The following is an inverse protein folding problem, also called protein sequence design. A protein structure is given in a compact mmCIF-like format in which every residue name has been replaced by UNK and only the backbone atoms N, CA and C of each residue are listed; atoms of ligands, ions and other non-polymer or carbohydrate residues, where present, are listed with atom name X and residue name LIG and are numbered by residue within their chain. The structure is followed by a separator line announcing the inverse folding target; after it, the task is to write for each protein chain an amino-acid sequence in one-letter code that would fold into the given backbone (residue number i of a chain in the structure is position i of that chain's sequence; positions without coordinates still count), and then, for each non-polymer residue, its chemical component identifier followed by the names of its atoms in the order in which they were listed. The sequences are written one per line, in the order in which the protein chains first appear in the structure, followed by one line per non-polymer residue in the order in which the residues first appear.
data_IF_377758172202
#
_entry.id   IF_377758172202
#
_cell.length_a   1.000
_cell.length_b   1.000
_cell.length_c   1.000
_cell.angle_alpha   90.00
_cell.angle_beta   90.00
_cell.angle_gamma   90.00
#
_symmetry.space_group_name_H-M   'P 1'
#
loop_
_entity.id
_entity.type
_entity.pdbx_description
1 polymer ?
#
# COMPACT_ATOMS: atom_id res chain seq x y z
N UNK A 1 9.88 -9.49 21.20
CA UNK A 1 10.19 -9.12 21.97
C UNK A 1 8.91 -8.53 22.95
N UNK A 2 8.90 -8.90 24.07
CA UNK A 2 7.82 -8.96 25.25
C UNK A 2 7.38 -7.37 25.10
N UNK A 3 6.20 -6.83 24.92
CA UNK A 3 6.06 -5.56 25.04
C UNK A 3 5.50 -5.40 26.15
N UNK A 4 6.26 -4.29 27.32
CA UNK A 4 5.52 -4.69 28.73
C UNK A 4 4.40 -3.48 28.51
N UNK A 5 2.86 -3.63 28.02
CA UNK A 5 1.83 -2.97 28.02
C UNK A 5 2.04 -1.70 29.57
N UNK A 6 1.26 -0.69 28.91
CA UNK A 6 1.34 0.37 30.30
C UNK A 6 0.09 -0.06 30.85
N UNK A 7 -0.26 0.09 32.51
CA UNK A 7 -1.00 -0.12 33.27
C UNK A 7 -2.69 0.09 32.65
N UNK A 8 -2.43 1.04 32.29
CA UNK A 8 -4.06 1.27 31.90
C UNK A 8 -4.78 0.83 30.50
N UNK A 9 -3.40 0.23 29.64
CA UNK A 9 -3.17 -0.94 28.32
C UNK A 9 -3.66 -2.15 29.12
N UNK A 10 -3.21 -2.87 30.21
CA UNK A 10 -3.53 -3.69 31.06
C UNK A 10 -4.77 -4.06 31.46
N UNK A 11 -5.22 -3.16 32.38
CA UNK A 11 -6.99 -2.64 32.67
C UNK A 11 -7.96 -2.92 31.54
N UNK A 12 -7.59 -2.15 30.84
CA UNK A 12 -8.46 -2.36 29.62
C UNK A 12 -8.24 -3.61 28.58
N UNK A 13 -7.42 -4.58 28.74
CA UNK A 13 -7.78 -5.75 28.45
C UNK A 13 -8.27 -6.35 28.89
N UNK A 14 -7.84 -6.45 30.21
CA UNK A 14 -8.91 -7.32 31.56
C UNK A 14 -10.16 -6.94 31.64
N UNK A 15 -10.95 -6.13 30.65
CA UNK A 15 -12.11 -5.14 31.21
C UNK A 15 -12.78 -6.12 30.04
N UNK A 16 -12.31 -6.13 29.00
CA UNK A 16 -12.75 -6.77 27.55
C UNK A 16 -12.66 -7.84 27.98
N UNK A 17 -11.68 -8.87 28.41
CA UNK A 17 -11.75 -10.42 28.39
C UNK A 17 -11.26 -11.21 27.44
N UNK A 18 -10.85 -10.21 25.80
CA UNK A 18 -10.84 -10.62 24.37
C UNK A 18 -9.30 -11.29 24.11
N UNK A 19 -9.11 -12.56 24.08
CA UNK A 19 -8.04 -13.54 24.11
C UNK A 19 -6.85 -12.85 23.18
N UNK A 20 -7.27 -12.27 22.03
CA UNK A 20 -6.39 -11.97 20.92
C UNK A 20 -5.94 -10.60 20.97
N UNK A 21 -6.77 -9.92 21.68
CA UNK A 21 -6.21 -7.97 22.07
C UNK A 21 -5.35 -8.46 23.26
N UNK A 22 -5.41 -9.50 24.63
CA UNK A 22 -4.58 -9.23 25.48
C UNK A 22 -2.98 -9.83 24.91
N UNK A 23 -2.95 -11.10 23.69
CA UNK A 23 -1.69 -11.68 22.87
C UNK A 23 -1.38 -10.23 22.65
N UNK A 24 -1.98 -9.82 21.79
CA UNK A 24 -1.50 -8.10 20.45
C UNK A 24 -0.94 -7.24 21.51
N UNK A 25 -1.46 -7.07 22.70
CA UNK A 25 -1.34 -5.86 23.87
C UNK A 25 0.06 -6.31 24.52
N UNK A 26 0.43 -7.92 24.25
CA UNK A 26 2.07 -7.99 25.25
C UNK A 26 2.70 -8.32 24.14
N UNK A 27 2.59 -7.98 22.76
CA UNK A 27 3.67 -8.33 22.04
C UNK A 27 3.80 -9.51 21.55
N UNK A 28 2.96 -10.72 21.55
CA UNK A 28 3.13 -12.05 20.95
C UNK A 28 2.43 -12.21 19.57
N UNK A 29 2.96 -13.07 18.86
CA UNK A 29 2.79 -13.50 17.43
C UNK A 29 1.35 -13.81 17.51
N UNK A 30 0.61 -13.23 16.78
CA UNK A 30 -0.84 -13.43 16.85
C UNK A 30 -0.95 -14.92 15.65
N UNK A 31 -1.64 -15.81 15.88
CA UNK A 31 -1.81 -17.10 15.16
C UNK A 31 -3.14 -16.20 14.50
N UNK A 32 -3.40 -16.65 12.89
CA UNK A 32 -4.78 -16.45 12.32
C UNK A 32 -6.03 -16.33 12.14
N UNK A 33 -6.17 -17.18 13.48
CA UNK A 33 -7.58 -17.59 14.79
C UNK A 33 -7.21 -16.41 15.52
N UNK A 34 -5.82 -15.90 15.66
CA UNK A 34 -6.37 -14.62 16.81
C UNK A 34 -6.53 -13.06 15.74
N UNK A 35 -5.96 -13.03 15.16
CA UNK A 35 -6.02 -12.20 13.93
C UNK A 35 -7.89 -11.54 13.36
N UNK A 36 -8.35 -13.00 13.18
CA UNK A 36 -9.47 -13.41 12.30
C UNK A 36 -10.53 -12.90 13.46
N UNK A 37 -10.14 -12.80 14.55
CA UNK A 37 -10.75 -12.38 16.33
C UNK A 37 -11.12 -11.17 16.35
N UNK A 38 -9.64 -10.18 15.78
CA UNK A 38 -9.67 -9.14 15.70
C UNK A 38 -10.40 -7.99 14.91
N UNK A 39 -10.93 -8.83 13.32
CA UNK A 39 -11.56 -8.39 12.38
C UNK A 39 -12.81 -8.84 12.43
N UNK A 40 -13.28 -9.59 13.35
CA UNK A 40 -14.72 -9.75 13.46
C UNK A 40 -15.66 -9.32 14.60
N UNK A 41 -14.76 -9.84 15.76
CA UNK A 41 -15.28 -10.48 17.27
C UNK A 41 -14.68 -8.93 18.19
N UNK A 42 -13.94 -8.18 18.00
CA UNK A 42 -12.95 -7.69 18.97
C UNK A 42 -13.91 -6.40 18.85
N UNK A 43 -13.95 -5.25 20.24
CA UNK A 43 -14.66 -3.98 20.14
C UNK A 43 -13.68 -3.24 19.76
N UNK A 44 -14.39 -2.48 18.68
CA UNK A 44 -13.25 -1.38 17.81
C UNK A 44 -12.27 -0.82 18.69
N UNK A 45 -13.23 0.21 19.54
CA UNK A 45 -12.45 1.51 20.49
C UNK A 45 -11.09 0.56 21.35
N UNK A 46 -10.95 -0.10 22.30
CA UNK A 46 -9.93 -0.93 22.77
C UNK A 46 -8.89 -1.28 22.02
N UNK A 47 -9.28 -2.21 20.81
CA UNK A 47 -8.17 -2.30 19.69
C UNK A 47 -7.51 -1.29 19.12
N UNK A 48 -8.21 0.13 19.15
CA UNK A 48 -7.74 1.25 18.43
C UNK A 48 -7.32 2.04 19.23
N UNK A 49 -7.56 2.01 20.85
CA UNK A 49 -6.30 2.38 21.62
C UNK A 49 -5.09 1.05 21.83
N UNK A 50 -5.19 0.49 21.68
CA UNK A 50 -4.08 -0.72 21.63
C UNK A 50 -2.89 -0.26 20.32
N UNK A 51 -3.66 -0.29 18.94
CA UNK A 51 -2.79 0.14 18.08
C UNK A 51 -2.65 1.63 18.06
N UNK A 52 -3.31 2.43 18.53
CA UNK A 52 -2.23 4.19 18.09
C UNK A 52 -1.59 4.31 19.30
N UNK A 53 -1.36 3.15 20.68
CA UNK A 53 -0.55 3.75 21.42
C UNK A 53 0.80 3.26 20.92
N UNK A 54 0.74 2.01 20.21
CA UNK A 54 2.13 1.04 19.33
C UNK A 54 2.35 1.82 18.70
N UNK A 55 1.52 2.54 17.54
CA UNK A 55 2.39 3.30 16.65
C UNK A 55 3.10 4.52 16.83
N UNK A 56 2.35 5.19 17.80
CA UNK A 56 2.93 5.80 18.69
C UNK A 56 4.67 5.70 19.01
N UNK A 57 4.47 4.88 20.16
CA UNK A 57 5.35 3.93 20.73
C UNK A 57 6.52 4.02 19.83
N UNK A 58 6.24 3.08 18.83
CA UNK A 58 7.37 2.43 17.60
C UNK A 58 7.48 3.53 16.66
N UNK A 59 7.42 4.93 16.59
CA UNK A 59 7.50 5.42 15.50
C UNK A 59 7.85 6.95 16.38
N UNK A 60 8.00 6.88 18.08
CA UNK A 60 8.33 8.15 18.72
C UNK A 60 7.29 9.28 18.41
N UNK A 61 6.25 9.24 18.68
CA UNK A 61 5.56 10.08 17.81
C UNK A 61 5.35 10.87 16.51
N UNK A 62 6.22 10.24 15.51
CA UNK A 62 6.47 11.04 14.12
C UNK A 62 5.44 9.96 13.44
N UNK A 63 4.39 11.31 12.77
CA UNK A 63 3.49 10.65 11.32
C UNK A 63 4.22 11.26 9.90
N UNK A 64 4.56 10.77 9.13
CA UNK A 64 4.82 10.95 7.99
C UNK A 64 3.93 11.00 6.83
N UNK A 65 4.93 11.70 6.12
CA UNK A 65 4.29 11.57 4.55
C UNK A 65 5.50 11.67 3.21
N UNK A 66 5.07 11.21 2.19
CA UNK A 66 6.11 11.70 1.30
C UNK A 66 6.09 12.75 -0.03
N UNK A 67 6.80 13.12 -0.54
CA UNK A 67 6.62 13.62 -1.74
C UNK A 67 7.46 12.89 -3.08
N UNK A 68 5.75 12.67 -3.90
CA UNK A 68 6.12 11.65 -4.85
C UNK A 68 4.97 12.10 -5.89
N UNK A 69 5.04 11.75 -7.19
CA UNK A 69 4.15 10.90 -8.55
C UNK A 69 4.21 9.99 -8.59
N UNK A 70 3.11 9.34 -9.60
CA UNK A 70 2.86 8.58 -10.25
C UNK A 70 2.40 8.61 -11.44
N UNK A 71 2.87 7.36 -12.19
CA UNK A 71 3.32 7.08 -13.47
C UNK A 71 2.78 6.03 -13.62
N UNK A 72 1.75 6.40 -14.79
CA UNK A 72 0.73 4.84 -15.30
C UNK A 72 1.63 4.72 -16.80
N UNK A 73 2.49 3.87 -17.03
CA UNK A 73 3.13 3.60 -18.35
C UNK A 73 2.21 3.25 -19.05
N UNK A 74 1.52 2.34 -19.05
CA UNK A 74 0.42 1.69 -20.18
C UNK A 74 -0.98 1.66 -19.11
N UNK A 75 -2.06 1.59 -19.63
CA UNK A 75 -3.37 0.54 -19.50
C UNK A 75 -3.58 -0.11 -20.40
N UNK A 76 -3.12 -0.57 -21.05
CA UNK A 76 -3.44 -1.93 -21.67
C UNK A 76 -2.81 -2.98 -20.61
N UNK A 77 -3.85 -3.70 -21.26
CA UNK A 77 -4.18 -5.19 -19.73
C UNK A 77 -4.59 -6.13 -19.97
N UNK A 78 -3.97 -7.62 -20.03
CA UNK A 78 -4.49 -9.05 -20.27
C UNK A 78 -5.05 -9.49 -18.99
N UNK A 79 -5.16 -9.02 -17.43
CA UNK A 79 -5.50 -9.26 -16.70
C UNK A 79 -7.19 -9.49 -16.34
N UNK A 80 -7.46 -8.64 -16.77
CA UNK A 80 -8.90 -8.27 -16.43
C UNK A 80 -9.60 -8.47 -15.36
N UNK A 81 -8.59 -7.53 -14.24
CA UNK A 81 -9.33 -7.58 -12.89
C UNK A 81 -10.53 -6.81 -12.74
N UNK A 82 -11.43 -7.89 -11.90
CA UNK A 82 -13.17 -7.57 -12.13
C UNK A 82 -13.24 -6.20 -11.50
N UNK A 83 -12.34 -5.91 -10.17
CA UNK A 83 -11.87 -4.10 -9.39
C UNK A 83 -11.77 -3.41 -10.62
N UNK A 84 -11.07 -3.34 -11.27
CA UNK A 84 -10.25 -2.20 -11.93
C UNK A 84 -10.92 -2.11 -13.12
N UNK A 85 -11.01 -0.46 -13.33
CA UNK A 85 -12.00 0.23 -14.32
C UNK A 85 -10.68 0.86 -15.33
N UNK A 86 -9.55 0.79 -14.78
CA UNK A 86 -8.33 1.32 -15.20
C UNK A 86 -7.33 0.87 -16.81
N UNK A 87 -7.90 -0.53 -16.47
CA UNK A 87 -7.70 -1.23 -18.00
C UNK A 87 -8.47 -1.38 -19.27
N UNK A 88 -7.71 -1.00 -20.52
CA UNK A 88 -7.99 -1.36 -21.52
C UNK A 88 -7.88 -2.91 -22.34
N UNK A 89 -8.71 -4.13 -22.67
CA UNK A 89 -8.18 -5.11 -23.10
C UNK A 89 -7.43 -4.72 -24.52
N UNK A 90 -6.27 -5.52 -24.66
CA UNK A 90 -5.44 -5.82 -25.86
C UNK A 90 -6.10 -5.51 -27.00
N UNK A 91 -7.70 -6.53 -27.46
CA UNK A 91 -8.70 -6.12 -28.70
C UNK A 91 -8.81 -4.74 -28.57
N UNK A 92 -8.70 -3.93 -27.94
CA UNK A 92 -9.37 -2.50 -27.85
C UNK A 92 -8.51 -1.64 -27.62
N UNK A 93 -6.69 -2.10 -27.77
CA UNK A 93 -5.35 -1.59 -28.08
C UNK A 93 -5.71 0.33 -28.03
N UNK A 94 -6.06 0.84 -29.32
CA UNK A 94 -6.63 1.79 -29.76
C UNK A 94 -7.52 2.80 -28.96
N UNK A 95 -8.12 2.33 -27.92
CA UNK A 95 -8.47 3.07 -27.02
C UNK A 95 -7.92 3.21 -25.69
N UNK A 96 -6.47 2.42 -25.44
CA UNK A 96 -5.72 2.76 -24.83
C UNK A 96 -4.39 3.23 -25.16
N UNK A 97 -3.48 3.45 -23.98
CA UNK A 97 -1.83 3.87 -24.28
C UNK A 97 -0.71 3.43 -24.04
N UNK A 98 0.01 3.67 -24.17
CA UNK A 98 1.43 3.01 -23.62
C UNK A 98 2.57 4.19 -24.10
N UNK A 99 2.91 4.52 -22.91
CA UNK A 99 3.55 5.99 -23.08
C UNK A 99 5.68 5.83 -23.33
N UNK A 100 5.93 6.31 -24.12
CA UNK A 100 7.51 5.74 -24.38
C UNK A 100 8.07 6.15 -23.50
N UNK A 101 9.43 5.21 -23.12
CA UNK A 101 10.22 5.33 -21.84
C UNK A 101 11.24 7.12 -22.13
N UNK A 102 11.36 7.46 -22.93
CA UNK A 102 11.61 9.07 -23.08
C UNK A 102 10.55 9.82 -22.28
N UNK A 103 9.20 9.97 -22.93
CA UNK A 103 8.18 10.23 -22.16
C UNK A 103 8.00 10.35 -20.71
N UNK A 104 8.29 8.93 -20.06
CA UNK A 104 8.07 8.91 -18.65
C UNK A 104 9.55 9.52 -18.18
N UNK A 105 10.75 9.24 -18.79
CA UNK A 105 11.61 9.70 -17.40
C UNK A 105 11.73 11.19 -17.99
N UNK A 106 11.11 11.90 -19.26
CA UNK A 106 10.81 13.52 -19.04
C UNK A 106 10.06 14.22 -18.06
N UNK A 107 8.48 13.25 -18.09
CA UNK A 107 7.39 13.64 -16.97
C UNK A 107 8.31 13.14 -15.39
N UNK A 108 9.59 12.54 -15.41
CA UNK A 108 10.24 12.60 -14.02
C UNK A 108 10.54 13.42 -13.55
N UNK A 109 11.71 13.72 -14.56
CA UNK A 109 12.69 15.04 -14.88
C UNK A 109 11.77 16.32 -14.34
N UNK A 110 10.91 16.52 -15.53
CA UNK A 110 9.82 17.54 -14.91
C UNK A 110 9.64 17.83 -13.34
N UNK A 111 9.02 16.74 -12.89
CA UNK A 111 8.65 16.74 -11.55
C UNK A 111 9.76 16.97 -10.71
N UNK A 112 10.65 15.96 -10.52
CA UNK A 112 12.17 15.98 -10.00
C UNK A 112 12.28 17.86 -9.73
N UNK A 113 12.33 18.85 -10.81
CA UNK A 113 12.86 19.77 -11.40
C UNK A 113 11.95 21.26 -10.29
N UNK A 114 10.52 20.91 -10.24
CA UNK A 114 9.29 21.51 -10.06
C UNK A 114 9.33 21.47 -8.74
N UNK A 115 8.42 20.10 -8.50
CA UNK A 115 8.35 19.58 -7.46
C UNK A 115 9.46 19.07 -6.25
N UNK A 116 10.09 18.50 -6.64
CA UNK A 116 11.00 18.25 -5.78
C UNK A 116 10.93 16.90 -5.38
N UNK A 117 10.37 16.06 -6.20
CA UNK A 117 9.97 14.52 -5.50
C UNK A 117 11.28 14.02 -5.12
N UNK A 118 10.92 12.69 -4.07
CA UNK A 118 11.83 12.00 -4.17
C UNK A 118 11.73 10.47 -4.51
N UNK A 119 10.21 9.87 -4.93
CA UNK A 119 10.06 9.06 -5.22
C UNK A 119 9.38 8.93 -6.61
N UNK A 120 9.63 8.13 -7.43
CA UNK A 120 8.72 8.21 -8.65
C UNK A 120 7.75 6.49 -8.47
N UNK A 121 7.10 6.40 -8.68
CA UNK A 121 5.53 5.33 -8.19
C UNK A 121 5.72 4.97 -9.74
N UNK A 122 5.95 3.82 -10.36
CA UNK A 122 5.45 3.61 -11.47
C UNK A 122 4.86 2.48 -11.90
N UNK A 123 3.67 1.98 -12.25
CA UNK A 123 3.33 1.06 -12.53
C UNK A 123 2.09 0.77 -13.86
N UNK A 124 2.09 -0.37 -14.05
CA UNK A 124 0.95 -0.27 -15.62
C UNK A 124 0.05 -1.26 -15.81
N UNK A 125 -0.39 -1.58 -16.60
CA UNK A 125 -1.60 -3.04 -17.45
C UNK A 125 -0.21 -3.86 -18.10
N UNK A 126 -0.55 -5.38 -17.84
CA UNK A 126 0.17 -6.44 -18.38
C UNK A 126 0.14 -6.61 -19.84
N UNK A 127 0.62 -5.60 -20.54
CA UNK A 127 0.71 -5.43 -21.94
C UNK A 127 1.51 -6.63 -22.63
N UNK A 128 1.20 -7.58 -23.82
CA UNK A 128 1.83 -8.48 -23.82
C UNK A 128 2.65 -8.30 -24.85
N UNK A 129 2.71 -7.08 -26.32
CA UNK A 129 3.56 -6.77 -26.75
C UNK A 129 4.38 -6.08 -26.58
N UNK A 130 4.84 -5.84 -25.46
CA UNK A 130 5.84 -4.63 -24.39
C UNK A 130 7.24 -5.94 -24.72
N UNK A 131 8.48 -5.22 -25.10
CA UNK A 131 9.59 -6.51 -24.80
C UNK A 131 10.06 -5.76 -23.96
N UNK A 132 11.27 -6.67 -23.34
CA UNK A 132 11.66 -6.64 -21.97
C UNK A 132 12.91 -4.89 -21.93
N UNK A 133 13.04 -4.89 -23.25
CA UNK A 133 14.17 -3.77 -23.10
C UNK A 133 12.86 -2.43 -23.34
N UNK A 134 12.15 -2.69 -23.29
CA UNK A 134 11.18 -0.99 -23.34
C UNK A 134 11.24 -0.84 -21.69
N UNK A 135 10.92 -1.52 -20.57
CA UNK A 135 10.91 -1.63 -19.06
C UNK A 135 12.25 -1.07 -18.45
N UNK A 136 13.34 -1.91 -18.94
CA UNK A 136 14.42 -1.22 -18.96
C UNK A 136 15.06 0.29 -19.69
N UNK A 137 14.60 0.04 -20.85
CA UNK A 137 14.80 1.31 -21.37
C UNK A 137 13.65 2.67 -20.62
N UNK A 138 12.64 2.58 -19.96
CA UNK A 138 11.91 3.16 -18.98
C UNK A 138 12.72 3.53 -17.62
N UNK A 139 13.30 2.56 -16.99
CA UNK A 139 13.74 3.11 -16.12
C UNK A 139 14.88 3.64 -16.03
N UNK A 140 16.11 3.11 -17.19
CA UNK A 140 17.41 4.19 -17.92
C UNK A 140 16.98 5.30 -17.73
N UNK A 141 15.94 6.00 -18.31
CA UNK A 141 15.32 7.14 -18.80
C UNK A 141 14.74 7.79 -17.39
N UNK A 142 13.93 6.96 -16.58
CA UNK A 142 13.77 7.93 -15.35
C UNK A 142 15.05 8.37 -14.42
N UNK A 143 15.92 6.97 -14.58
CA UNK A 143 16.63 7.61 -13.63
C UNK A 143 18.27 8.72 -14.42
N UNK A 144 17.63 8.80 -15.64
CA UNK A 144 18.66 9.64 -16.05
C UNK A 144 18.10 11.44 -15.97
N UNK A 145 16.70 11.44 -16.10
CA UNK A 145 16.12 12.70 -16.25
C UNK A 145 15.99 13.14 -14.81
N UNK A 146 15.85 11.81 -13.74
CA UNK A 146 15.64 12.55 -12.48
C UNK A 146 16.51 11.92 -10.98
N UNK A 147 17.82 12.58 -11.31
CA UNK A 147 18.74 11.67 -10.69
C UNK A 147 18.63 12.11 -9.16
N UNK A 148 18.82 11.35 -8.62
CA UNK A 148 18.59 11.02 -7.18
C UNK A 148 17.18 10.76 -6.54
N UNK A 149 15.87 10.80 -7.60
CA UNK A 149 15.22 9.74 -7.19
C UNK A 149 14.78 7.97 -6.49
N UNK A 150 13.79 7.76 -5.62
CA UNK A 150 14.04 6.52 -5.86
C UNK A 150 13.10 5.90 -6.77
N UNK A 151 13.13 5.11 -7.58
CA UNK A 151 12.52 4.26 -8.52
C UNK A 151 11.97 3.33 -7.83
N UNK A 152 10.01 3.91 -7.35
CA UNK A 152 9.84 2.10 -6.68
C UNK A 152 8.92 1.80 -8.31
N UNK A 153 9.39 0.88 -9.30
CA UNK A 153 8.66 0.44 -10.26
C UNK A 153 8.05 -1.00 -10.44
N UNK A 154 7.23 -1.60 -10.93
CA UNK A 154 6.67 -2.86 -11.34
C UNK A 154 6.35 -3.35 -9.88
N UNK A 155 4.71 -4.26 -9.91
CA UNK A 155 4.74 -4.88 -9.06
C UNK A 155 5.35 -6.43 -8.90
N UNK A 156 5.06 -7.35 -8.13
CA UNK A 156 5.25 -8.58 -8.31
C UNK A 156 4.27 -9.11 -9.24
N UNK A 157 3.28 -8.63 -9.27
CA UNK A 157 2.35 -9.11 -10.31
C UNK A 157 3.02 -9.14 -11.92
N UNK A 158 3.56 -8.09 -12.72
CA UNK A 158 4.04 -7.13 -13.62
C UNK A 158 5.50 -7.99 -13.46
N UNK A 159 6.15 -8.39 -12.54
CA UNK A 159 7.26 -9.15 -12.63
C UNK A 159 6.83 -10.76 -12.71
N UNK A 160 6.12 -11.15 -12.67
CA UNK A 160 5.63 -12.16 -13.40
C UNK A 160 5.21 -12.13 -14.75
N UNK A 161 4.42 -11.76 -14.78
CA UNK A 161 3.70 -11.28 -16.03
C UNK A 161 4.84 -11.02 -17.31
N UNK A 162 5.71 -10.13 -17.27
CA UNK A 162 6.83 -9.71 -17.93
C UNK A 162 7.52 -10.92 -18.15
N UNK A 163 8.55 -11.91 -16.60
CA UNK A 163 8.86 -12.96 -17.24
C UNK A 163 8.28 -14.10 -18.12
N UNK A 164 7.38 -14.63 -17.94
CA UNK A 164 6.88 -15.44 -18.57
C UNK A 164 6.08 -14.58 -20.01
N UNK A 165 5.51 -13.36 -20.36
CA UNK A 165 5.78 -12.75 -21.36
C UNK A 165 6.79 -12.66 -22.46
N UNK A 166 8.12 -12.60 -21.52
CA UNK A 166 9.19 -12.20 -22.39
C UNK A 166 10.56 -13.61 -22.51
N UNK A 167 9.98 -14.76 -21.61
CA UNK A 167 10.32 -15.72 -22.16
C UNK A 167 11.33 -16.17 -20.72
N UNK A 168 11.75 -15.19 -19.82
CA UNK A 168 12.32 -15.21 -18.34
C UNK A 168 12.07 -15.23 -17.65
N UNK A 169 12.94 -15.81 -16.77
CA UNK A 169 12.76 -15.64 -14.93
C UNK A 169 12.24 -14.78 -14.39
N UNK A 170 11.26 -14.66 -13.15
CA UNK A 170 11.30 -13.61 -12.46
C UNK A 170 12.87 -13.17 -11.48
N UNK A 171 14.15 -14.02 -11.11
CA UNK A 171 15.11 -13.46 -10.59
C UNK A 171 16.20 -13.17 -12.04
N UNK A 172 16.03 -13.07 -13.23
CA UNK A 172 16.19 -12.68 -14.66
C UNK A 172 15.78 -10.78 -14.96
N UNK A 173 14.97 -11.24 -14.87
CA UNK A 173 14.11 -9.99 -14.78
C UNK A 173 14.17 -8.65 -13.89
N UNK A 174 14.12 -9.39 -11.96
CA UNK A 174 14.52 -7.97 -11.42
C UNK A 174 16.35 -8.21 -11.23
N UNK A 175 17.07 -8.97 -11.69
CA UNK A 175 18.47 -9.13 -11.79
C UNK A 175 18.51 -7.87 -12.63
N UNK A 176 18.42 -7.48 -14.25
CA UNK A 176 18.14 -6.61 -15.28
C UNK A 176 17.74 -5.39 -15.06
N UNK A 177 16.71 -5.24 -13.73
CA UNK A 177 15.70 -4.16 -13.58
C UNK A 177 16.54 -3.28 -12.75
N UNK A 178 16.93 -4.14 -11.38
CA UNK A 178 18.55 -3.52 -10.64
C UNK A 178 19.34 -2.67 -11.32
N UNK A 179 20.16 -3.76 -11.99
CA UNK A 179 20.96 -3.35 -12.98
C UNK A 179 20.89 -1.91 -13.93
N UNK A 180 19.48 -1.69 -14.60
CA UNK A 180 19.15 -0.83 -15.15
C UNK A 180 18.77 0.60 -13.83
N UNK A 181 18.52 0.25 -12.30
CA UNK A 181 18.38 1.30 -11.77
C UNK A 181 17.19 1.76 -10.91
N UNK A 182 16.63 0.12 -11.07
CA UNK A 182 15.17 0.18 -10.01
C UNK A 182 15.42 -0.11 -8.32
N UNK A 183 15.05 0.55 -7.48
CA UNK A 183 15.18 0.73 -6.30
C UNK A 183 13.89 -0.04 -5.46
N UNK A 184 13.02 -0.54 -5.65
CA UNK A 184 12.20 -1.00 -5.14
C UNK A 184 11.14 -1.26 -5.46
N UNK A 185 10.24 -2.01 -4.84
CA UNK A 185 8.72 -2.65 -5.62
C UNK A 185 7.87 -2.29 -5.04
N UNK A 186 6.29 -1.60 -5.71
CA UNK A 186 5.50 -0.77 -5.17
C UNK A 186 4.68 -2.40 -4.51
N UNK A 187 3.85 -2.15 -3.92
CA UNK A 187 2.89 -3.36 -2.62
C UNK A 187 1.43 -4.00 -4.19
N UNK A 188 1.35 -3.75 -4.72
CA UNK A 188 0.26 -3.63 -5.29
C UNK A 188 0.02 -5.02 -6.22
N UNK A 189 -1.09 -5.66 -6.53
CA UNK A 189 -1.23 -6.66 -6.95
C UNK A 189 -1.20 -8.36 -6.22
N UNK A 190 -1.19 -7.76 -4.77
CA UNK A 190 -1.48 -8.95 -3.66
C UNK A 190 -3.26 -8.96 -3.91
N UNK A 191 -3.63 -8.08 -3.98
CA UNK A 191 -5.27 -8.30 -3.62
C UNK A 191 -5.60 -8.65 -2.22
N UNK A 192 -6.20 -9.59 -1.87
CA UNK A 192 -5.74 -10.35 -0.86
C UNK A 192 -5.55 -11.52 -1.42
N UNK A 193 -4.24 -12.13 -0.56
CA UNK A 193 -3.62 -13.47 -0.54
C UNK A 193 -5.07 -14.78 -1.00
N UNK A 194 -5.86 -14.51 -0.36
CA UNK A 194 -6.94 -15.89 -0.30
C UNK A 194 -7.25 -16.33 -1.94
N UNK A 195 -6.64 -17.56 -2.14
CA UNK A 195 -7.13 -17.90 -3.83
C UNK A 195 -8.46 -18.11 -3.87
N UNK A 196 -8.66 -18.43 -2.45
CA UNK A 196 -10.72 -18.23 -3.23
C UNK A 196 -11.19 -17.58 -3.54
N UNK A 197 -10.98 -15.94 -3.13
CA UNK A 197 -11.33 -14.64 -3.29
C UNK A 197 -10.63 -13.87 -4.78
N UNK A 198 -8.88 -14.47 -4.88
CA UNK A 198 -8.77 -13.92 -6.10
C UNK A 198 -9.39 -14.62 -7.00
N UNK A 199 -9.68 -16.21 -6.92
CA UNK A 199 -10.26 -16.90 -8.21
C UNK A 199 -11.63 -16.03 -8.46
N UNK A 200 -12.34 -15.57 -7.88
CA UNK A 200 -13.08 -14.67 -8.31
C UNK A 200 -13.20 -13.41 -8.76
N UNK A 201 -12.10 -12.46 -7.95
CA UNK A 201 -11.60 -11.14 -8.64
C UNK A 201 -10.57 -10.63 -9.69
N UNK A 202 -9.73 -11.75 -9.60
CA UNK A 202 -8.64 -11.44 -10.77
C UNK A 202 -8.12 -12.75 -11.11
N UNK A 203 -8.66 -13.65 -11.74
CA UNK A 203 -8.17 -14.81 -12.09
C UNK A 203 -7.37 -15.45 -13.19
N UNK A 204 -7.15 -14.17 -13.82
CA UNK A 204 -5.50 -14.21 -14.67
C UNK A 204 -4.49 -13.62 -14.13
N UNK A 205 -4.85 -12.87 -12.73
CA UNK A 205 -3.22 -12.99 -12.13
C UNK A 205 -2.52 -14.27 -11.46
N UNK A 206 -1.09 -13.87 -11.80
CA UNK A 206 -0.18 -15.09 -10.62
C UNK A 206 -0.99 -15.58 -9.68
N UNK A 207 -0.77 -16.51 -9.31
CA UNK A 207 -1.02 -17.01 -8.10
C UNK A 207 -0.60 -16.27 -6.17
N UNK A 208 -1.15 -16.08 -5.62
CA UNK A 208 -0.19 -15.58 -4.16
C UNK A 208 1.01 -16.48 -3.47
N UNK A 209 0.91 -17.57 -4.33
CA UNK A 209 2.33 -17.99 -3.78
C UNK A 209 3.39 -17.82 -4.80
N UNK A 210 3.03 -17.47 -6.36
CA UNK A 210 4.15 -17.31 -6.91
C UNK A 210 4.66 -15.72 -6.58
N UNK A 211 3.16 -14.42 -6.37
CA UNK A 211 2.95 -12.95 -5.60
C UNK A 211 4.07 -13.20 -4.73
N UNK A 212 4.16 -14.03 -3.46
CA UNK A 212 4.89 -14.01 -2.40
C UNK A 212 6.33 -14.64 -2.66
N UNK A 213 6.51 -15.41 -3.62
CA UNK A 213 7.73 -15.98 -3.94
C UNK A 213 8.60 -14.65 -4.90
N UNK A 214 8.07 -13.77 -5.72
CA UNK A 214 8.82 -13.16 -6.00
C UNK A 214 9.22 -11.73 -5.40
N UNK A 215 8.56 -11.37 -4.12
CA UNK A 215 8.59 -11.05 -3.31
C UNK A 215 9.87 -11.14 -2.53
N UNK A 216 9.58 -12.32 -2.11
CA UNK A 216 11.15 -13.00 -1.64
C UNK A 216 12.80 -13.50 -2.42
N UNK A 217 12.34 -13.48 -3.78
CA UNK A 217 13.55 -13.20 -5.05
C UNK A 217 14.08 -11.78 -4.48
N UNK A 218 12.74 -10.49 -4.72
CA UNK A 218 13.67 -9.46 -4.70
C UNK A 218 14.36 -9.25 -3.39
N UNK A 219 13.44 -9.51 -2.18
CA UNK A 219 14.17 -9.25 -1.14
C UNK A 219 15.40 -9.64 -1.07
N UNK A 220 15.99 -10.67 -1.59
CA UNK A 220 17.20 -12.08 -1.58
C UNK A 220 18.02 -11.21 -2.33
N UNK A 221 17.68 -10.13 -3.31
CA UNK A 221 18.54 -9.27 -4.22
C UNK A 221 18.53 -8.24 -3.55
N UNK A 222 18.41 -7.25 -2.78
CA UNK A 222 18.52 -6.35 -1.75
C UNK A 222 17.28 -5.32 -2.19
N UNK A 223 16.66 -5.84 -3.06
CA UNK A 223 15.44 -4.64 -3.41
C UNK A 223 13.67 -5.17 -2.61
N UNK A 224 13.96 -3.82 -1.83
CA UNK A 224 13.19 -3.97 -0.84
C UNK A 224 11.81 -3.59 -1.55
N UNK A 225 10.63 -3.79 -0.71
CA UNK A 225 9.01 -4.00 -1.36
C UNK A 225 8.01 -3.10 -0.30
N UNK A 226 6.95 -2.29 -0.76
CA UNK A 226 5.74 -2.59 -0.45
C UNK A 226 5.21 -3.83 -0.32
N UNK A 227 3.99 -3.98 0.44
CA UNK A 227 2.54 -5.03 0.85
C UNK A 227 1.38 -3.91 0.77
N UNK A 228 0.31 -4.34 0.06
CA UNK A 228 -0.99 -3.72 -0.05
C UNK A 228 -2.02 -5.09 0.23
N UNK A 229 -3.40 -4.63 1.03
CA UNK A 229 -4.45 -4.94 1.06
C UNK A 229 -5.87 -4.34 0.35
N UNK A 230 -6.00 -5.37 -1.06
CA UNK A 230 -7.34 -4.90 -1.05
C UNK A 230 -8.45 -5.18 0.16
N UNK A 231 -9.45 -4.48 0.31
CA UNK A 231 -10.58 -4.75 1.17
C UNK A 231 -11.61 -4.09 1.23
N UNK A 232 -12.73 -4.69 2.05
CA UNK A 232 -13.96 -3.97 1.68
C UNK A 232 -14.62 -4.09 0.20
N UNK A 233 -14.51 -5.48 -0.56
CA UNK A 233 -15.17 -6.29 -1.44
C UNK A 233 -16.17 -7.78 -0.43
N UNK A 234 -15.93 -8.31 -1.58
CA UNK A 234 -16.46 -9.66 -1.29
C UNK A 234 -15.45 -10.93 -0.34
N UNK A 235 -14.46 -10.12 0.28
CA UNK A 235 -13.75 -10.67 1.24
C UNK A 235 -14.50 -11.10 2.58
N UNK A 236 -14.04 -11.75 3.93
CA UNK A 236 -14.56 -12.39 4.94
C UNK A 236 -13.26 -11.91 5.90
N UNK A 237 -13.41 -12.15 7.23
CA UNK A 237 -12.54 -11.81 8.04
C UNK A 237 -11.23 -12.89 8.05
N UNK A 238 -11.77 -13.88 7.52
CA UNK A 238 -10.74 -14.89 8.13
C UNK A 238 -9.54 -14.94 6.65
N UNK A 239 -10.23 -14.48 5.14
CA UNK A 239 -9.40 -13.92 4.66
C UNK A 239 -8.29 -12.84 4.59
N UNK A 240 -8.81 -11.83 5.25
CA UNK A 240 -7.84 -10.53 5.72
C UNK A 240 -6.83 -11.60 6.95
N UNK A 241 -7.43 -11.98 7.44
CA UNK A 241 -6.59 -12.87 8.72
C UNK A 241 -5.08 -13.88 7.85
N UNK A 242 -6.06 -14.42 7.01
CA UNK A 242 -5.09 -15.74 6.10
C UNK A 242 -3.72 -14.34 5.32
N UNK A 243 -4.48 -13.33 4.73
CA UNK A 243 -3.48 -11.99 4.29
C UNK A 243 -2.30 -11.25 5.03
N UNK A 244 -2.51 -11.31 6.54
CA UNK A 244 -1.64 -10.71 7.31
C UNK A 244 -0.78 -11.75 8.29
N UNK A 245 -1.13 -12.60 8.06
CA UNK A 245 -0.59 -13.70 8.78
C UNK A 245 0.49 -14.22 7.73
N UNK A 246 0.21 -14.58 6.32
CA UNK A 246 1.05 -14.58 5.74
C UNK A 246 2.06 -13.75 4.46
N UNK A 247 1.97 -12.27 5.24
CA UNK A 247 3.03 -11.17 4.93
C UNK A 247 3.97 -11.46 6.42
N UNK A 248 3.64 -11.52 7.10
CA UNK A 248 3.84 -10.83 8.45
C UNK A 248 5.44 -12.62 8.37
N UNK A 249 4.57 -13.99 8.08
CA UNK A 249 5.68 -14.76 8.19
C UNK A 249 6.54 -14.49 6.99
N UNK A 250 6.74 -13.94 5.64
CA UNK A 250 7.45 -13.60 4.92
C UNK A 250 8.06 -12.59 5.12
N UNK A 251 7.67 -11.68 6.38
CA UNK A 251 8.69 -10.40 6.47
C UNK A 251 9.77 -11.11 7.69
N UNK A 252 9.18 -12.48 8.74
CA UNK A 252 9.76 -12.61 9.25
C UNK A 252 11.00 -13.57 9.09
N UNK A 253 10.69 -14.06 7.45
CA UNK A 253 12.29 -14.61 6.83
C UNK A 253 12.78 -13.52 6.00
N UNK A 254 12.29 -12.62 5.56
CA UNK A 254 13.46 -12.05 4.55
C UNK A 254 13.54 -10.15 5.29
N UNK A 255 12.72 -9.69 6.05
CA UNK A 255 13.16 -8.40 6.56
C UNK A 255 12.35 -7.42 5.15
N UNK A 256 12.17 -7.63 4.02
CA UNK A 256 12.27 -6.53 2.76
C UNK A 256 11.21 -5.87 2.77
N UNK A 257 9.92 -6.34 3.20
CA UNK A 257 9.02 -5.49 3.41
C UNK A 257 9.10 -3.92 4.20
N UNK A 258 9.06 -3.10 3.29
CA UNK A 258 9.04 -1.45 3.84
C UNK A 258 8.07 -1.26 4.78
N UNK A 259 6.74 -1.35 3.98
CA UNK A 259 5.11 -0.87 4.61
C UNK A 259 4.13 -1.68 4.26
N UNK A 260 3.24 -1.45 4.93
CA UNK A 260 1.94 -1.99 4.49
C UNK A 260 0.93 -0.92 4.45
N UNK A 261 0.24 -1.48 3.63
CA UNK A 261 -1.25 -0.13 2.63
C UNK A 261 -2.06 -0.91 2.20
N UNK A 262 -3.31 -0.88 3.51
CA UNK A 262 -4.58 -1.14 3.06
C UNK A 262 -5.52 -0.17 1.81
N UNK A 263 -5.63 -0.69 1.24
CA UNK A 263 -6.49 -0.29 -0.09
C UNK A 263 -8.03 -0.24 -0.03
N UNK A 264 -8.63 0.29 0.22
CA UNK A 264 -10.53 0.67 0.01
C UNK A 264 -11.05 0.27 -1.25
N UNK A 265 -11.49 -0.91 -1.33
CA UNK A 265 -12.23 -0.71 -2.61
C UNK A 265 -13.12 0.13 -3.01
N UNK A 266 -13.06 0.70 -4.16
CA UNK A 266 -13.99 1.60 -4.68
C UNK A 266 -14.43 1.05 -5.91
N UNK A 267 -15.79 0.87 -5.71
CA UNK A 267 -16.68 -0.01 -6.43
C UNK A 267 -16.94 0.55 -7.79
N UNK A 268 -16.76 2.15 -8.29
CA UNK A 268 -16.68 2.64 -9.32
C UNK A 268 -18.15 1.89 -10.37
N UNK A 269 -17.32 1.83 -11.68
CA UNK A 269 -17.98 1.15 -12.57
C UNK A 269 -17.54 -0.22 -13.38
N UNK A 270 -16.77 -0.75 -12.21
CA UNK A 270 -16.48 -2.20 -11.84
C UNK A 270 -17.64 -2.98 -12.11
N UNK A 271 -17.00 -4.33 -12.66
CA UNK A 271 -17.84 -6.00 -12.71
C UNK A 271 -17.84 -6.29 -11.32
N UNK A 272 -17.37 -6.20 -10.07
CA UNK A 272 -17.25 -6.64 -8.85
C UNK A 272 -18.33 -5.55 -7.88
N UNK A 273 -18.29 -4.48 -8.53
CA UNK A 273 -19.57 -3.34 -7.98
C UNK A 273 -20.95 -4.03 -7.82
N UNK A 274 -20.92 -5.14 -9.41
CA UNK A 274 -22.40 -5.31 -9.87
C UNK A 274 -22.73 -6.76 -9.45
N UNK A 275 -21.36 -7.06 -8.74
CA UNK A 275 -21.54 -8.84 -8.11
C UNK A 275 -22.63 -9.24 -7.15
N UNK A 276 -23.53 -10.00 -7.36
CA UNK A 276 -24.46 -9.89 -6.38
C UNK A 276 -23.64 -10.28 -4.55
N UNK A 277 -22.67 -10.72 -4.60
CA UNK A 277 -22.10 -11.19 -3.41
C UNK A 277 -21.79 -9.76 -2.73
N UNK A 278 -21.01 -8.60 -3.21
CA UNK A 278 -20.80 -7.60 -3.02
C UNK A 278 -22.26 -6.69 -2.66
N UNK A 279 -23.02 -6.99 -3.71
CA UNK A 279 -24.40 -5.93 -3.64
C UNK A 279 -25.08 -6.73 -2.29
N UNK A 280 -25.18 -7.78 -2.09
CA UNK A 280 -25.64 -8.35 -0.80
C UNK A 280 -25.10 -7.59 0.70
N UNK A 281 -23.59 -7.88 0.59
CA UNK A 281 -22.60 -7.36 1.66
C UNK A 281 -22.80 -5.95 1.69
N UNK A 282 -23.18 -5.13 0.91
CA UNK A 282 -23.12 -3.87 0.68
C UNK A 282 -21.62 -2.95 0.89
N UNK A 283 -21.79 -1.98 0.84
CA UNK A 283 -20.37 -1.14 0.87
C UNK A 283 -20.09 -0.93 2.56
N UNK A 284 -18.83 -1.35 3.09
CA UNK A 284 -18.28 -1.31 4.31
C UNK A 284 -18.17 -0.31 4.70
N UNK A 285 -18.72 0.23 5.53
CA UNK A 285 -18.65 2.12 6.18
C UNK A 285 -17.20 2.04 6.85
N UNK A 286 -16.93 3.35 7.41
CA UNK A 286 -15.28 3.76 7.81
C UNK A 286 -15.28 3.09 8.80
N UNK A 287 -16.09 2.47 10.06
CA UNK A 287 -15.66 2.01 10.72
C UNK A 287 -14.75 0.62 10.24
N UNK A 288 -14.95 0.00 9.84
CA UNK A 288 -14.72 -1.02 8.95
C UNK A 288 -13.30 -0.73 8.62
N UNK A 289 -12.94 0.30 7.93
CA UNK A 289 -12.20 1.11 7.62
C UNK A 289 -10.75 1.24 8.65
N UNK A 290 -11.33 1.57 9.69
CA UNK A 290 -10.57 1.61 10.87
C UNK A 290 -10.23 0.62 11.30
N UNK A 291 -10.77 -0.30 12.14
CA UNK A 291 -10.86 -1.50 12.24
C UNK A 291 -9.54 -2.56 11.22
N UNK A 292 -9.82 -2.12 9.81
CA UNK A 292 -8.99 -2.95 9.00
C UNK A 292 -7.53 -2.27 9.75
N UNK A 293 -7.59 -0.82 9.79
CA UNK A 293 -5.52 -0.40 9.86
C UNK A 293 -5.07 -0.83 11.45
N UNK A 294 -6.19 -1.14 12.27
CA UNK A 294 -6.09 -1.41 13.85
C UNK A 294 -5.63 -2.38 13.68
N UNK A 295 -6.35 -3.85 13.08
CA UNK A 295 -6.09 -4.85 13.14
C UNK A 295 -5.05 -5.17 12.38
N UNK A 296 -4.32 -4.40 11.39
CA UNK A 296 -3.16 -4.73 10.48
C UNK A 296 -1.73 -4.25 11.35
N UNK A 297 -2.33 -3.11 12.06
CA UNK A 297 -1.19 -2.89 13.18
C UNK A 297 -1.09 -3.76 14.27
N UNK A 298 -1.92 -4.07 14.95
CA UNK A 298 -1.30 -5.21 15.90
C UNK A 298 -1.17 -6.62 15.30
N UNK A 299 -1.68 -7.13 14.47
CA UNK A 299 -0.97 -8.32 13.68
C UNK A 299 0.11 -8.09 12.49
N UNK A 300 0.95 -7.35 12.54
CA UNK A 300 2.30 -6.95 12.03
C UNK A 300 3.45 -6.34 12.97
N UNK A 301 2.80 -6.15 14.35
CA UNK A 301 3.77 -5.47 15.45
C UNK A 301 5.02 -6.38 15.12
N UNK A 302 5.95 -5.07 14.96
CA UNK A 302 7.27 -5.47 15.60
C UNK A 302 8.18 -6.27 13.92
N UNK A 303 7.28 -6.55 13.31
CA UNK A 303 7.40 -6.97 11.66
C UNK A 303 7.39 -6.22 10.72
N UNK A 304 6.26 -5.40 10.24
CA UNK A 304 5.81 -4.16 9.41
C UNK A 304 5.47 -3.16 9.84
N UNK A 305 6.09 -2.14 10.74
CA UNK A 305 5.92 -1.23 11.57
C UNK A 305 5.39 0.47 10.96
N UNK A 306 5.78 0.07 9.56
CA UNK A 306 5.05 1.54 8.87
C UNK A 306 4.10 1.11 8.13
N UNK A 307 2.44 1.67 8.74
CA UNK A 307 1.28 1.57 7.92
C UNK A 307 0.64 2.84 7.55
N UNK A 308 0.34 2.51 5.90
CA UNK A 308 -0.14 3.64 5.74
C UNK A 308 -1.59 3.80 5.59
N UNK A 309 -2.20 4.88 5.92
CA UNK A 309 -3.85 5.60 5.60
C UNK A 309 -3.85 5.97 4.39
N UNK A 310 -3.59 4.76 3.18
CA UNK A 310 -3.89 5.55 2.19
C UNK A 310 -5.37 6.18 1.50
N UNK A 311 -4.92 7.52 1.26
CA UNK A 311 -6.17 8.79 1.44
C UNK A 311 -6.32 8.69 -0.36
N UNK A 312 -5.56 8.47 -0.97
CA UNK A 312 -6.14 8.30 -2.07
C UNK A 312 -7.41 7.02 -2.31
N UNK A 313 -7.46 6.35 -1.62
CA UNK A 313 -8.47 5.49 -1.69
C UNK A 313 -9.41 5.43 -0.55
N UNK A 314 -9.37 5.58 0.69
CA UNK A 314 -10.29 5.97 2.17
C UNK A 314 -10.65 7.44 2.25
N UNK A 315 -10.24 8.33 1.04
CA UNK A 315 -10.46 10.04 1.53
C UNK A 315 -9.03 10.17 2.71
N UNK A 316 -9.60 11.49 2.66
CA UNK A 316 -9.05 12.36 3.12
C UNK A 316 -8.61 12.37 4.61
N UNK A 317 -10.12 12.63 5.40
CA UNK A 317 -10.77 12.55 6.58
C UNK A 317 -10.83 11.47 7.48
N UNK A 318 -11.26 10.55 6.94
CA UNK A 318 -10.87 9.09 7.11
C UNK A 318 -9.38 8.64 7.10
N UNK A 319 -8.63 9.14 5.78
CA UNK A 319 -7.08 8.50 6.39
C UNK A 319 -6.45 9.76 7.27
N UNK A 320 -6.99 10.60 7.87
CA UNK A 320 -6.74 11.25 8.91
C UNK A 320 -7.31 10.91 10.47
N UNK A 321 -8.40 10.12 10.49
CA UNK A 321 -8.92 8.92 11.24
C UNK A 321 -8.13 8.12 11.55
N UNK A 322 -7.42 7.18 10.83
CA UNK A 322 -7.03 6.21 11.01
C UNK A 322 -5.49 6.28 11.25
N UNK A 323 -5.00 7.77 11.55
CA UNK A 323 -3.81 7.80 12.56
C UNK A 323 -3.71 7.61 13.70
N UNK A 324 -5.10 8.25 14.29
CA UNK A 324 -5.57 7.46 15.53
C UNK A 324 -6.20 6.15 15.77
N UNK A 325 -5.95 5.24 14.56
CA UNK A 325 -6.57 3.89 14.56
C UNK A 325 -5.02 2.82 14.35
N UNK A 326 -3.86 3.36 14.47
CA UNK A 326 -2.83 2.31 14.59
C UNK A 326 -1.67 2.78 12.83
N UNK A 327 -2.28 3.56 11.84
CA UNK A 327 -1.62 3.87 10.89
C UNK A 327 -0.25 5.50 11.48
N UNK A 328 0.61 5.66 10.59
CA UNK A 328 1.57 6.26 11.16
C UNK A 328 2.23 6.90 10.00
N UNK A 329 1.59 6.58 8.55
CA UNK A 329 1.95 7.42 7.42
C UNK A 329 0.48 7.41 6.78
N UNK A 330 0.50 8.84 6.08
CA UNK A 330 -0.79 9.40 5.63
C UNK A 330 -0.82 8.83 4.29
N UNK A 331 0.30 8.61 3.51
CA UNK A 331 0.81 8.52 2.09
C UNK A 331 1.78 9.87 1.77
N UNK A 332 1.22 9.98 0.38
CA UNK A 332 2.03 11.28 -0.29
C UNK A 332 1.32 11.66 -1.22
N UNK A 333 1.69 13.17 -1.89
CA UNK A 333 1.26 13.90 -2.81
C UNK A 333 0.78 13.29 -3.89
N UNK A 334 1.07 12.09 -3.79
CA UNK A 334 0.44 11.26 -5.25
C UNK A 334 0.14 11.88 -6.45
N UNK A 335 0.50 13.07 -6.89
CA UNK A 335 0.94 14.01 -8.52
C UNK A 335 0.63 12.83 -9.40
N UNK A 336 -0.34 13.41 -9.94
CA UNK A 336 -0.62 12.04 -11.32
C UNK A 336 -1.13 10.51 -10.98
N UNK A 337 -2.00 10.20 -9.83
CA UNK A 337 -2.38 8.80 -9.44
C UNK A 337 -3.31 8.85 -10.39
N UNK A 338 -3.31 7.67 -11.33
CA UNK A 338 -4.47 7.40 -12.18
C UNK A 338 -5.47 6.15 -12.04
N UNK A 339 -4.67 5.62 -11.36
CA UNK A 339 -5.40 3.78 -11.46
C UNK A 339 -6.47 3.77 -9.99
N UNK A 340 -6.48 4.39 -9.15
CA UNK A 340 -7.31 4.55 -8.03
C UNK A 340 -7.96 5.31 -8.47
N UNK A 341 -7.54 6.75 -9.06
CA UNK A 341 -8.84 8.02 -9.81
C UNK A 341 -9.83 7.26 -10.97
N UNK A 342 -9.44 6.68 -11.67
CA UNK A 342 -9.84 5.68 -12.13
C UNK A 342 -11.31 4.62 -12.34
N UNK A 343 -11.10 3.88 -11.13
CA UNK A 343 -11.80 3.33 -9.56
C UNK A 343 -13.16 4.30 -9.52
N UNK A 344 -12.30 5.45 -8.77
CA UNK A 344 -13.36 5.93 -7.49
C UNK A 344 -14.61 6.72 -8.05
N UNK A 345 -15.79 7.15 -8.56
CA UNK A 345 -16.75 7.90 -8.44
C UNK A 345 -16.18 9.44 -8.13
N UNK A 346 -15.34 9.18 -7.30
CA UNK A 346 -15.04 10.91 -6.68
C UNK A 346 -14.16 11.48 -7.77
N UNK A 347 -14.24 12.79 -8.00
CA UNK A 347 -13.35 13.43 -8.91
C UNK A 347 -12.21 13.53 -8.77
N UNK A 348 -11.67 12.99 -9.87
CA UNK A 348 -10.01 13.26 -10.52
C UNK A 348 -9.07 13.86 -9.72
N UNK A 349 -8.44 13.09 -8.80
CA UNK A 349 -7.83 13.63 -7.39
C UNK A 349 -6.77 14.10 -8.20
N UNK A 350 -6.25 15.57 -7.90
CA UNK A 350 -4.91 15.96 -8.59
C UNK A 350 -3.64 16.10 -7.57
N UNK A 351 -3.63 15.11 -6.86
CA UNK A 351 -2.75 15.26 -5.58
C UNK A 351 -3.36 15.59 -4.22
N UNK A 352 -2.52 16.11 -3.67
CA UNK A 352 -2.32 16.46 -2.13
C UNK A 352 -1.51 17.12 -1.84
N UNK A 353 -1.29 18.67 -1.72
CA UNK A 353 0.05 19.06 -1.05
C UNK A 353 0.81 18.90 -0.07
N UNK A 354 1.77 19.47 0.17
CA UNK A 354 2.71 18.74 1.18
C UNK A 354 2.33 19.50 2.24
N UNK A 355 1.53 20.81 2.36
CA UNK A 355 0.93 21.63 3.30
C UNK A 355 -0.13 20.63 3.96
N UNK A 356 -1.07 20.58 3.14
CA UNK A 356 -2.04 19.71 3.79
C UNK A 356 -1.91 18.64 4.34
N UNK A 357 -0.90 17.59 3.74
CA UNK A 357 -0.40 16.79 4.40
C UNK A 357 0.15 16.49 5.81
N UNK A 358 1.20 17.90 5.89
CA UNK A 358 1.64 18.28 7.11
C UNK A 358 0.58 18.69 8.56
N UNK A 359 -0.34 19.70 7.78
CA UNK A 359 -2.20 19.65 8.40
C UNK A 359 -2.55 18.21 8.64
N UNK A 360 -2.83 17.68 8.01
CA UNK A 360 -3.43 16.39 8.53
C UNK A 360 -2.72 15.63 9.73
N UNK A 361 -1.73 15.49 9.38
CA UNK A 361 -0.85 14.68 10.45
C UNK A 361 -0.63 15.78 11.64
N UNK A 362 -0.34 16.68 11.70
CA UNK A 362 -0.11 17.81 13.10
C UNK A 362 -1.39 17.78 13.84
N UNK A 363 -2.81 17.92 13.15
CA UNK A 363 -4.07 17.56 13.67
C UNK A 363 -4.90 16.67 14.33
N UNK A 364 -3.60 15.40 14.23
CA UNK A 364 -4.05 14.27 14.29
C UNK A 364 -3.12 13.96 15.81
N UNK A 365 -2.30 14.99 16.10
CA UNK A 365 -1.63 14.86 17.22
C UNK A 365 -0.12 14.02 17.02
N UNK A 366 0.37 13.88 15.84
CA UNK A 366 1.56 13.49 15.46
C UNK A 366 2.53 15.02 14.90
N UNK A 367 4.05 14.31 15.41
CA UNK A 367 4.84 15.24 14.26
C UNK A 367 4.93 14.87 13.30
N UNK A 368 5.10 16.48 12.12
CA UNK A 368 4.92 15.71 10.82
C UNK A 368 6.19 16.07 10.22
N UNK A 369 6.52 14.80 9.63
CA UNK A 369 7.92 14.70 8.90
C UNK A 369 7.80 14.13 7.37
N UNK A 370 8.70 14.65 6.61
CA UNK A 370 8.67 14.12 5.03
C UNK A 370 9.37 13.25 5.59
N UNK A 371 9.32 12.07 4.53
CA UNK A 371 9.83 10.68 4.50
C UNK A 371 10.18 10.39 2.91
N UNK A 372 11.62 9.67 2.52
CA UNK A 372 11.82 8.94 1.31
C UNK A 372 11.17 7.34 1.52
N UNK A 373 11.21 6.81 0.66
CA UNK A 373 10.53 5.30 -0.10
C UNK A 373 10.77 4.37 1.62
N UNK A 374 12.41 4.65 1.63
CA UNK A 374 12.74 3.78 2.97
C UNK A 374 12.51 4.12 4.67
N UNK A 375 11.99 5.41 4.16
CA UNK A 375 11.58 5.85 5.76
C UNK A 375 12.64 6.86 5.87
N UNK A 376 13.52 7.45 5.41
CA UNK A 376 14.74 8.18 6.21
C UNK A 376 13.88 9.61 6.07
N UNK A 377 13.97 10.71 7.54
CA UNK A 377 13.28 11.41 7.97
C UNK A 377 13.62 12.66 7.40
N UNK A 378 12.91 14.00 6.83
CA UNK A 378 12.99 15.36 6.39
C UNK A 378 12.70 16.12 7.10
N UNK A 379 13.44 17.42 7.48
CA UNK A 379 12.09 18.18 7.46
C UNK A 379 10.65 18.59 7.08
N UNK A 380 9.50 19.10 7.54
CA UNK A 380 8.24 19.01 6.56
C UNK A 380 8.59 20.76 5.64
N UNK A 381 7.79 20.41 4.70
CA UNK A 381 8.16 20.92 3.24
C UNK A 381 7.12 22.33 3.88
N UNK A 382 6.29 22.26 4.85
CA UNK A 382 5.29 23.42 5.41
C UNK A 382 5.38 23.38 7.10
N UNK A 383 5.20 24.62 7.40
CA UNK A 383 4.92 24.60 9.07
C UNK A 383 3.86 23.99 9.29
N UNK A 384 4.02 23.16 10.52
CA UNK A 384 2.74 22.46 11.24
C UNK A 384 1.69 23.93 11.52
N UNK A 385 0.48 23.16 11.60
CA UNK A 385 -0.15 24.35 11.94
C UNK A 385 -0.32 24.95 13.74
N UNK A 386 -0.07 26.16 14.17
CA UNK A 386 0.13 26.31 15.54
C UNK A 386 -1.39 26.07 16.22
N UNK A 387 -1.44 24.72 16.83
CA UNK A 387 -2.43 24.48 17.73
C UNK A 387 -2.75 24.73 18.77
N UNK A 388 -3.74 25.18 19.38
CA UNK A 388 -3.95 25.73 21.12
C UNK A 388 -3.11 24.62 22.03
N UNK A 389 -3.83 23.58 21.78
CA UNK A 389 -3.21 22.47 22.23
C UNK A 389 -2.04 22.01 21.99
N UNK A 390 -1.21 22.32 21.31
CA UNK A 390 0.20 21.89 21.27
C UNK A 390 1.14 22.72 21.62
N UNK A 391 0.93 23.74 22.45
CA UNK A 391 1.36 24.73 23.41
C UNK A 391 1.65 24.61 24.39
N UNK A 392 1.21 22.98 24.89
CA UNK A 392 1.35 23.18 26.36
C UNK A 392 2.38 22.03 27.03
#
# INVERSE_FOLDING_TARGET
MGLIPPKWLERMVEAYRDPSLERAVYGEALTMSDIERLLSETPLHPMAAAADYYARVIKKGVGSYIVNIYLAYTNVCVTRCTFCDFYVPPERRSSGYTHSPKHLGRVAGLARKRLGVREVHMVGGNDPELPLEYYEEAIREIKREAPGVVLKAFTAEEIGFIAKATGNTPKEVLARFREAGLDALPGGGAEVLSEEVRKRIAPLKISSDEYLEIHRLAHSMGIRSNITLLYAHIEEPKHVAEHLYRIRRLQEETGGFISFIPIRFNPGKTPLSRHPEYVKKGDRGGLYDLRIVAASRLALLGAIDNIMAYWVSMGEKLAQAALSHGANDIGGTFYNESVISAASSLRKRKGMSPARLVFNIATAGWTPMERDTFYNYYPPRAEPPRLPWMQG
#
